data_IF_440476909809
#
_entry.id   IF_440476909809
#
_cell.length_a   1.000
_cell.length_b   1.000
_cell.length_c   1.000
_cell.angle_alpha   90.00
_cell.angle_beta   90.00
_cell.angle_gamma   90.00
#
_symmetry.space_group_name_H-M   'P 1'
#
loop_
_entity.id
_entity.type
_entity.pdbx_description
1 polymer ?
#
# COMPACT_ATOMS: atom_id res chain seq x y z
N UNK A 1 -10.84 -11.45 -10.41
CA UNK A 1 -8.63 -11.23 -10.79
C UNK A 1 -8.00 -10.58 -9.35
N UNK A 2 -6.75 -10.75 -9.50
CA UNK A 2 -6.00 -10.42 -8.96
C UNK A 2 -4.55 -10.24 -10.04
N UNK A 3 -4.32 -8.78 -9.38
CA UNK A 3 -3.11 -7.86 -9.76
C UNK A 3 -1.92 -7.74 -9.09
N UNK A 4 -0.92 -7.93 -9.48
CA UNK A 4 0.46 -8.66 -8.41
C UNK A 4 1.41 -6.84 -9.05
N UNK A 5 1.06 -6.33 -8.39
CA UNK A 5 2.55 -4.81 -7.91
C UNK A 5 3.61 -5.28 -7.14
N UNK A 6 3.97 -6.33 -7.22
CA UNK A 6 5.10 -6.37 -6.34
C UNK A 6 6.22 -6.88 -7.13
N UNK A 7 7.19 -6.51 -6.59
CA UNK A 7 8.72 -6.09 -7.15
C UNK A 7 9.44 -6.75 -5.87
N UNK A 8 11.00 -6.32 -6.61
CA UNK A 8 12.07 -6.28 -5.77
C UNK A 8 11.89 -4.99 -4.88
N UNK A 9 11.93 -4.94 -3.55
CA UNK A 9 11.67 -3.84 -2.35
C UNK A 9 12.67 -3.08 -2.87
N UNK A 10 11.66 -1.60 -2.86
CA UNK A 10 12.44 -0.02 -3.78
C UNK A 10 12.77 -0.01 -5.02
N UNK A 11 13.01 -1.46 -5.81
CA UNK A 11 13.14 -1.06 -7.31
C UNK A 11 11.97 -0.17 -8.31
N UNK A 12 10.80 -0.55 -7.78
CA UNK A 12 9.71 0.26 -9.00
C UNK A 12 8.89 0.61 -8.21
N UNK A 13 8.34 1.74 -8.35
CA UNK A 13 7.16 2.31 -8.00
C UNK A 13 6.18 2.59 -9.09
N UNK A 14 6.06 2.19 -9.75
CA UNK A 14 5.76 2.54 -11.32
C UNK A 14 4.71 1.49 -11.77
N UNK A 15 5.11 0.00 -11.14
CA UNK A 15 3.95 -1.25 -11.91
C UNK A 15 2.81 -0.74 -10.98
N UNK A 16 2.48 -0.19 -10.71
CA UNK A 16 0.78 -0.43 -9.87
C UNK A 16 -0.13 -0.12 -11.45
N UNK A 17 -0.16 1.42 -11.70
CA UNK A 17 -0.52 1.61 -12.62
C UNK A 17 -0.92 0.93 -13.38
N UNK A 18 -0.31 0.20 -14.42
CA UNK A 18 -0.71 -0.67 -15.62
C UNK A 18 -1.50 -1.73 -15.25
N UNK A 19 -1.10 -2.27 -13.89
CA UNK A 19 -2.07 -3.22 -13.29
C UNK A 19 -3.38 -3.01 -12.85
N UNK A 20 -3.55 -2.27 -12.32
CA UNK A 20 -5.04 -1.29 -12.06
C UNK A 20 -5.58 -1.13 -13.35
N UNK A 21 -5.18 -0.38 -14.38
CA UNK A 21 -5.04 -0.17 -15.79
C UNK A 21 -6.05 -1.39 -16.41
N UNK A 22 -5.86 -2.65 -16.49
CA UNK A 22 -6.06 -4.14 -16.76
C UNK A 22 -6.92 -4.46 -15.63
N UNK A 23 -7.17 -4.06 -14.60
CA UNK A 23 -8.08 -4.82 -13.41
C UNK A 23 -9.32 -3.88 -13.76
N UNK A 24 -9.69 -2.69 -14.37
CA UNK A 24 -10.52 -1.83 -14.50
C UNK A 24 -10.82 -1.97 -15.81
N UNK A 25 -9.98 -2.07 -16.48
CA UNK A 25 -10.74 -2.94 -18.06
C UNK A 25 -11.46 -3.86 -17.75
N UNK A 26 -10.41 -5.33 -17.54
CA UNK A 26 -11.52 -6.48 -17.58
C UNK A 26 -12.94 -6.31 -16.16
N UNK A 27 -12.99 -5.57 -15.29
CA UNK A 27 -14.15 -5.43 -14.64
C UNK A 27 -14.46 -6.71 -13.64
N UNK A 28 -15.24 -6.91 -12.59
CA UNK A 28 -15.51 -7.73 -11.81
C UNK A 28 -15.00 -7.54 -10.45
N UNK A 29 -15.00 -8.52 -9.30
CA UNK A 29 -13.97 -8.69 -8.67
C UNK A 29 -12.90 -8.67 -8.87
N UNK A 30 -12.15 -7.92 -7.77
CA UNK A 30 -10.87 -7.65 -8.23
C UNK A 30 -9.68 -6.90 -6.90
N UNK A 31 -8.69 -7.60 -6.84
CA UNK A 31 -8.15 -7.68 -5.73
C UNK A 31 -6.33 -7.18 -6.33
N UNK A 32 -5.49 -5.90 -5.70
CA UNK A 32 -4.10 -5.80 -6.17
C UNK A 32 -3.15 -5.83 -4.70
N UNK A 33 -2.30 -6.88 -5.20
CA UNK A 33 -1.21 -6.95 -4.10
C UNK A 33 0.39 -6.83 -4.32
N UNK A 34 0.64 -5.96 -3.24
CA UNK A 34 1.48 -4.70 -3.34
C UNK A 34 2.30 -6.29 -1.97
N UNK A 35 3.76 -6.42 -2.22
CA UNK A 35 4.70 -7.07 -1.78
C UNK A 35 5.77 -6.13 -1.69
N UNK A 36 6.23 -5.72 -0.23
CA UNK A 36 7.30 -5.15 0.02
C UNK A 36 8.36 -5.18 0.79
N UNK A 37 8.04 -6.68 1.47
CA UNK A 37 8.68 -6.57 2.49
C UNK A 37 10.30 -7.87 2.04
N UNK A 38 11.16 -7.40 3.13
CA UNK A 38 12.47 -8.55 2.96
C UNK A 38 12.87 -8.34 4.05
N UNK A 39 14.08 -9.47 4.91
CA UNK A 39 14.20 -9.83 6.04
C UNK A 39 15.09 -8.47 6.60
N UNK A 40 15.97 -7.13 5.00
CA UNK A 40 16.50 -6.22 5.31
C UNK A 40 15.71 -4.98 5.14
N UNK A 41 14.61 -5.42 4.56
CA UNK A 41 13.49 -3.85 4.38
C UNK A 41 12.91 -4.22 6.31
N UNK A 42 12.98 -5.18 6.84
CA UNK A 42 12.41 -5.38 7.84
C UNK A 42 12.83 -4.72 9.19
N UNK A 43 14.13 -5.20 8.88
CA UNK A 43 15.09 -4.75 9.77
C UNK A 43 15.57 -3.27 9.87
N UNK A 44 15.48 -2.76 8.66
CA UNK A 44 15.72 -0.94 8.73
C UNK A 44 14.22 -0.38 9.21
N UNK A 45 13.22 -0.84 9.06
CA UNK A 45 11.75 -0.81 9.36
C UNK A 45 11.90 -0.49 10.82
N UNK A 46 12.44 -1.74 11.17
CA UNK A 46 11.99 -1.62 12.77
C UNK A 46 13.43 -0.56 13.31
N UNK A 47 14.18 -0.07 12.77
CA UNK A 47 15.71 0.57 13.24
C UNK A 47 14.90 2.18 13.36
N UNK A 48 13.96 2.61 12.11
CA UNK A 48 12.91 3.18 12.09
C UNK A 48 12.25 3.92 13.14
N UNK A 49 11.40 2.98 13.13
CA UNK A 49 10.71 2.91 14.42
C UNK A 49 10.64 2.99 15.84
N UNK A 50 12.03 2.31 16.27
CA UNK A 50 12.63 2.89 17.50
C UNK A 50 13.09 4.06 17.38
N UNK A 51 13.51 4.53 16.46
CA UNK A 51 14.06 6.24 16.46
C UNK A 51 12.71 6.98 16.33
N UNK A 52 11.59 6.78 15.96
CA UNK A 52 10.60 7.48 15.82
C UNK A 52 9.15 6.51 15.66
N UNK A 53 8.63 6.51 16.77
CA UNK A 53 7.45 5.46 17.14
C UNK A 53 6.19 5.66 15.75
N UNK A 54 6.22 6.90 14.97
CA UNK A 54 5.45 6.91 13.45
C UNK A 54 5.50 6.88 12.58
N UNK A 55 7.37 6.20 12.65
CA UNK A 55 8.02 5.77 11.25
C UNK A 55 7.75 3.88 11.51
N UNK A 56 8.45 3.64 10.86
CA UNK A 56 8.55 1.77 10.73
C UNK A 56 7.94 1.08 9.46
N UNK A 57 6.92 1.63 8.59
CA UNK A 57 6.38 1.22 7.71
C UNK A 57 7.05 1.36 6.23
N UNK A 58 6.36 1.12 5.10
CA UNK A 58 7.43 0.88 4.07
C UNK A 58 7.58 2.56 3.41
N UNK A 59 8.67 2.94 3.42
CA UNK A 59 8.94 4.26 3.58
C UNK A 59 8.58 5.28 1.66
N UNK A 60 8.63 4.15 0.62
CA UNK A 60 7.92 4.50 -0.43
C UNK A 60 6.29 4.40 -0.72
N UNK A 61 5.70 4.25 0.51
CA UNK A 61 4.37 4.02 0.36
C UNK A 61 3.29 5.08 -0.38
N UNK A 62 3.83 6.21 0.08
CA UNK A 62 3.56 7.05 -0.78
C UNK A 62 3.35 6.93 -2.34
N UNK A 63 4.72 6.64 -2.82
CA UNK A 63 5.09 6.49 -4.16
C UNK A 63 4.25 5.81 -4.78
N UNK A 64 4.40 4.50 -4.07
CA UNK A 64 3.44 3.37 -4.69
C UNK A 64 2.04 3.05 -4.42
N UNK A 65 1.30 4.14 -3.51
CA UNK A 65 -0.39 3.91 -3.67
C UNK A 65 -1.07 4.69 -3.87
N UNK A 66 -0.30 6.11 -3.99
CA UNK A 66 -1.10 7.84 -4.22
C UNK A 66 -1.68 7.62 -5.50
N UNK A 67 -0.54 7.26 -6.41
CA UNK A 67 -0.92 7.36 -8.31
C UNK A 67 -2.36 6.43 -8.25
N UNK A 68 -2.69 5.31 -7.81
CA UNK A 68 -3.46 3.94 -8.15
C UNK A 68 -4.98 4.42 -7.13
N UNK A 69 -5.03 5.23 -6.13
CA UNK A 69 -5.75 4.86 -4.57
C UNK A 69 -7.16 5.29 -5.33
N UNK A 70 -6.95 6.44 -5.80
CA UNK A 70 -8.58 6.80 -6.38
C UNK A 70 -9.67 5.88 -6.90
N UNK A 71 -8.37 5.72 -7.96
CA UNK A 71 -8.58 4.21 -9.24
C UNK A 71 -9.37 3.18 -8.61
N UNK A 72 -8.48 2.75 -7.69
CA UNK A 72 -8.76 1.63 -6.76
C UNK A 72 -10.03 1.48 -5.70
N UNK A 73 -10.27 2.71 -4.94
CA UNK A 73 -11.68 2.99 -4.32
C UNK A 73 -12.76 3.11 -5.08
N UNK A 74 -12.64 3.72 -6.32
CA UNK A 74 -13.63 3.86 -7.46
C UNK A 74 -14.29 2.35 -7.99
N UNK A 75 -13.29 1.66 -8.56
CA UNK A 75 -14.01 0.59 -8.91
C UNK A 75 -13.83 -0.32 -7.66
N UNK A 76 -13.75 -0.37 -6.83
CA UNK A 76 -13.93 -1.35 -5.53
C UNK A 76 -12.82 -2.47 -5.95
N UNK A 77 -12.02 -2.30 -6.23
CA UNK A 77 -10.59 -2.74 -6.37
C UNK A 77 -10.10 -2.83 -4.49
N UNK A 78 -9.70 -4.14 -4.07
CA UNK A 78 -9.29 -4.38 -2.66
C UNK A 78 -7.78 -4.27 -2.87
N UNK A 79 -7.24 -3.26 -1.75
CA UNK A 79 -5.95 -3.79 -1.51
C UNK A 79 -5.21 -4.64 -0.49
N UNK A 80 -4.36 -5.21 -0.78
CA UNK A 80 -3.95 -6.16 0.08
C UNK A 80 -2.24 -5.77 -0.19
N UNK A 81 -1.67 -5.22 1.51
CA UNK A 81 -0.46 -5.04 0.79
C UNK A 81 0.53 -5.15 2.95
N UNK A 82 1.75 -5.68 2.71
CA UNK A 82 2.89 -5.70 3.61
C UNK A 82 3.59 -4.00 3.79
N UNK A 83 2.72 -3.05 3.70
CA UNK A 83 3.08 -1.82 4.00
C UNK A 83 3.61 -1.09 5.61
N UNK A 84 2.83 -2.02 5.96
CA UNK A 84 2.96 -1.97 7.53
C UNK A 84 3.95 -1.68 8.04
N UNK A 85 4.78 -3.52 7.15
CA UNK A 85 6.34 -3.74 7.87
C UNK A 85 6.09 -3.37 9.10
N UNK A 86 6.92 -2.68 9.93
CA UNK A 86 7.40 -2.94 11.77
C UNK A 86 6.16 -2.40 12.48
N UNK A 87 4.91 -1.21 11.61
CA UNK A 87 4.43 -0.10 12.09
C UNK A 87 2.49 0.16 11.73
N UNK A 88 1.86 -1.16 11.16
CA UNK A 88 1.00 -0.89 10.87
C UNK A 88 0.34 -0.32 10.83
N UNK A 89 -0.36 -0.02 11.81
CA UNK A 89 -1.14 1.09 12.31
C UNK A 89 -1.01 2.25 11.67
N UNK A 90 0.86 2.59 12.31
CA UNK A 90 1.17 4.53 11.44
C UNK A 90 0.70 4.37 10.35
N UNK A 91 0.81 2.77 9.10
CA UNK A 91 0.89 2.77 7.90
C UNK A 91 -0.82 2.88 7.37
N UNK A 92 -1.75 2.54 8.45
CA UNK A 92 -2.89 2.31 8.19
C UNK A 92 -3.58 4.25 8.14
N UNK A 93 -2.53 4.96 9.14
CA UNK A 93 -3.13 5.98 9.88
C UNK A 93 -2.51 7.26 8.31
N UNK A 94 -1.68 6.65 8.16
CA UNK A 94 -0.90 7.57 6.78
C UNK A 94 -1.83 7.58 5.83
N UNK A 95 -2.29 6.13 5.48
CA UNK A 95 -3.33 5.83 4.42
C UNK A 95 -4.62 6.51 4.57
N UNK A 96 -4.72 6.74 5.48
CA UNK A 96 -6.15 7.73 5.82
C UNK A 96 -6.00 9.16 5.65
N UNK A 97 -4.77 9.85 5.79
CA UNK A 97 -4.19 10.77 6.05
C UNK A 97 -4.55 11.18 4.10
N UNK A 98 -3.92 10.39 3.48
CA UNK A 98 -3.42 10.27 2.11
C UNK A 98 -4.67 10.31 1.58
N UNK A 99 -6.19 9.37 2.10
CA UNK A 99 -7.45 9.71 0.97
C UNK A 99 -7.80 11.20 1.42
N UNK A 100 -7.67 11.76 2.72
CA UNK A 100 -8.15 12.97 3.19
C UNK A 100 -7.53 13.83 2.26
N UNK A 101 -6.32 14.17 1.78
CA UNK A 101 -5.61 15.11 0.99
C UNK A 101 -5.98 14.71 -0.44
N UNK A 102 -6.59 13.45 -0.99
CA UNK A 102 -6.85 13.51 -1.95
C UNK A 102 -8.45 13.35 -2.42
N UNK A 103 -8.74 13.91 -1.31
CA UNK A 103 -10.51 13.89 -1.30
C UNK A 103 -11.56 13.45 -1.44
N UNK A 104 -10.93 11.73 -1.48
CA UNK A 104 -11.79 10.61 -1.13
C UNK A 104 -12.34 10.19 0.04
N UNK A 105 -12.98 9.17 -0.18
CA UNK A 105 -14.49 8.61 1.14
C UNK A 105 -13.09 7.77 1.89
N UNK A 106 -13.35 8.02 3.07
CA UNK A 106 -12.62 7.22 3.98
C UNK A 106 -12.56 5.78 3.49
N UNK A 107 -11.89 5.16 3.30
CA UNK A 107 -11.29 3.91 3.17
C UNK A 107 -11.32 2.94 4.53
N UNK A 108 -11.99 1.65 4.22
CA UNK A 108 -11.90 0.82 5.37
C UNK A 108 -10.69 0.26 5.43
N UNK A 109 -9.62 -0.45 6.80
CA UNK A 109 -8.44 -0.68 6.73
C UNK A 109 -8.81 -1.56 7.69
N UNK A 110 -8.47 -2.64 7.19
CA UNK A 110 -7.98 -3.88 8.43
C UNK A 110 -6.71 -4.22 8.46
N UNK A 111 -6.26 -3.70 9.90
CA UNK A 111 -4.55 -4.28 10.17
C UNK A 111 -4.26 -5.68 10.64
N UNK A 112 -3.70 -6.83 9.80
CA UNK A 112 -3.82 -7.84 10.68
C UNK A 112 -2.58 -7.41 11.65
N UNK A 113 -2.44 -7.73 13.03
CA UNK A 113 -1.47 -7.58 13.90
C UNK A 113 -0.56 -9.47 14.10
N UNK A 114 0.62 -9.29 14.48
CA UNK A 114 0.91 -10.79 14.72
C UNK A 114 2.17 -10.58 16.02
#
# INVERSE_FOLDING_TARGET
MIGCAAGFSGDRVDAAGPVVDTLIARGGPAFLIFETLAERTLALAQLRRRADPDAGFEPLLDELLRPVLARCLQHGIRIVSNFGAANPLAAAQHIRKMAQELGLPMPRIAVVGG
#
